data_IF_262709308871
#
_entry.id   IF_262709308871
#
_cell.length_a   1.000
_cell.length_b   1.000
_cell.length_c   1.000
_cell.angle_alpha   90.00
_cell.angle_beta   90.00
_cell.angle_gamma   90.00
#
_symmetry.space_group_name_H-M   'P 1'
#
loop_
_entity.id
_entity.type
_entity.pdbx_description
1 polymer ?
#
# COMPACT_ATOMS: atom_id res chain seq x y z
N UNK A 1 16.19 47.42 33.33
CA UNK A 1 15.55 46.26 32.80
C UNK A 1 15.31 45.47 34.36
N UNK A 2 13.87 44.59 34.53
CA UNK A 2 13.77 43.71 35.26
C UNK A 2 14.58 42.81 35.57
N UNK A 3 14.98 41.95 36.63
CA UNK A 3 15.70 40.48 36.69
C UNK A 3 14.70 38.79 35.94
N UNK A 4 13.20 39.76 36.07
CA UNK A 4 12.25 38.41 35.40
C UNK A 4 12.75 38.89 33.96
N UNK A 5 12.69 39.91 33.55
CA UNK A 5 12.38 40.10 31.81
C UNK A 5 14.31 39.88 31.22
N UNK A 6 14.85 39.78 32.13
CA UNK A 6 16.43 38.96 31.52
C UNK A 6 16.28 37.38 31.95
N UNK A 7 15.59 36.94 32.45
CA UNK A 7 15.46 35.24 32.99
C UNK A 7 14.81 34.97 31.55
N UNK A 8 13.62 35.56 31.34
CA UNK A 8 12.89 35.39 30.07
C UNK A 8 13.12 35.72 28.67
N UNK A 9 14.43 36.37 28.41
CA UNK A 9 14.76 36.58 27.41
C UNK A 9 16.24 35.43 27.11
N UNK A 10 16.52 35.09 28.54
CA UNK A 10 17.92 34.03 28.65
C UNK A 10 17.31 32.41 28.34
N UNK A 11 15.82 32.23 28.68
CA UNK A 11 14.78 31.01 28.15
C UNK A 11 14.71 31.06 26.94
N UNK A 12 14.27 32.03 26.26
CA UNK A 12 13.68 32.47 24.76
C UNK A 12 14.87 32.17 24.12
N UNK A 13 16.30 32.67 24.16
CA UNK A 13 17.38 32.68 23.85
C UNK A 13 17.96 31.14 23.72
N UNK A 14 17.74 30.60 24.99
CA UNK A 14 17.77 28.93 25.09
C UNK A 14 17.64 27.77 24.41
N UNK A 15 15.81 28.45 24.05
CA UNK A 15 15.20 28.06 23.35
C UNK A 15 14.88 27.81 21.55
N UNK A 16 15.79 28.78 21.45
CA UNK A 16 15.90 29.69 20.12
C UNK A 16 17.40 28.42 19.63
N UNK A 17 18.36 28.90 20.22
CA UNK A 17 19.36 28.09 20.18
C UNK A 17 19.13 26.27 19.63
N UNK A 18 18.21 25.65 20.53
CA UNK A 18 17.51 24.28 20.62
C UNK A 18 17.04 24.60 19.69
N UNK A 19 15.96 25.36 18.65
CA UNK A 19 15.54 25.35 17.55
C UNK A 19 16.50 24.90 16.96
N UNK A 20 17.29 25.37 16.61
CA UNK A 20 18.66 26.04 15.37
C UNK A 20 19.32 24.43 15.60
N UNK A 21 19.63 24.03 16.60
CA UNK A 21 20.15 22.79 16.77
C UNK A 21 19.60 22.01 16.07
N UNK A 22 18.25 21.77 16.61
CA UNK A 22 17.10 20.46 16.18
C UNK A 22 16.97 20.47 14.80
N UNK A 23 17.42 21.94 13.84
CA UNK A 23 16.96 21.70 12.52
C UNK A 23 18.52 21.68 11.61
N UNK A 24 19.23 22.10 12.11
CA UNK A 24 20.75 21.26 11.72
C UNK A 24 20.99 19.77 12.18
N UNK A 25 20.69 19.27 12.72
CA UNK A 25 20.49 17.68 13.00
C UNK A 25 19.54 16.99 12.77
N UNK A 26 18.19 17.55 11.90
CA UNK A 26 17.11 17.05 10.98
C UNK A 26 18.10 17.05 9.48
N UNK A 27 18.61 17.94 9.24
CA UNK A 27 19.21 17.53 7.65
C UNK A 27 20.91 16.51 7.75
N UNK A 28 21.15 16.95 8.59
CA UNK A 28 22.39 15.82 8.74
C UNK A 28 22.49 14.56 9.92
N UNK A 29 21.49 13.73 8.95
CA UNK A 29 21.13 12.35 9.52
C UNK A 29 22.09 11.28 9.56
N UNK A 30 23.27 11.78 9.29
CA UNK A 30 24.25 10.68 9.47
C UNK A 30 26.20 11.00 9.83
N UNK A 31 25.95 12.05 10.32
CA UNK A 31 27.59 12.70 10.43
C UNK A 31 27.92 13.74 11.90
N UNK A 32 27.05 12.82 13.19
CA UNK A 32 27.74 13.08 14.10
C UNK A 32 27.93 12.08 15.10
N UNK A 33 29.33 11.84 14.76
CA UNK A 33 29.98 10.93 15.41
C UNK A 33 29.96 10.61 17.03
N UNK A 34 29.67 9.45 17.28
CA UNK A 34 30.38 8.38 18.21
C UNK A 34 29.41 8.85 20.01
N UNK A 35 29.24 8.45 20.92
CA UNK A 35 28.43 8.79 22.28
C UNK A 35 29.23 8.84 23.09
N UNK A 36 29.96 9.78 24.07
CA UNK A 36 30.73 9.45 24.99
C UNK A 36 29.45 10.03 26.30
N UNK A 37 29.37 7.98 27.32
CA UNK A 37 28.67 8.14 28.66
C UNK A 37 27.49 9.02 28.93
N UNK A 38 26.52 8.95 28.85
CA UNK A 38 25.82 8.53 30.73
C UNK A 38 24.32 8.10 30.05
N UNK A 39 23.69 6.86 31.27
CA UNK A 39 23.10 5.87 31.14
C UNK A 39 21.77 6.55 30.81
N UNK A 40 20.73 5.63 30.75
CA UNK A 40 19.31 5.98 30.95
C UNK A 40 18.94 6.58 30.37
N UNK A 41 17.95 5.92 29.20
CA UNK A 41 16.18 6.09 28.88
C UNK A 41 16.17 4.94 27.47
N UNK A 42 16.13 3.31 27.87
CA UNK A 42 15.81 2.96 26.69
C UNK A 42 14.28 2.81 26.43
N UNK A 43 13.45 3.61 26.72
CA UNK A 43 12.21 4.10 26.83
C UNK A 43 11.64 4.89 26.15
N UNK A 44 12.69 5.59 25.64
CA UNK A 44 12.37 6.52 24.22
C UNK A 44 12.55 5.94 22.97
N UNK A 45 13.10 5.41 22.49
CA UNK A 45 13.94 4.74 20.84
C UNK A 45 12.73 4.02 20.31
N UNK A 46 11.66 3.59 20.94
CA UNK A 46 10.50 2.76 20.27
C UNK A 46 10.02 3.39 19.78
N UNK A 47 9.42 3.88 20.54
CA UNK A 47 8.00 4.66 20.42
C UNK A 47 8.02 5.97 18.64
N UNK A 48 9.44 6.31 18.27
CA UNK A 48 8.93 6.64 17.21
C UNK A 48 9.24 6.53 15.65
N UNK A 49 9.31 5.05 15.14
CA UNK A 49 9.30 4.29 13.95
C UNK A 49 7.91 4.20 14.04
N UNK A 50 6.52 4.07 14.68
CA UNK A 50 5.12 3.39 14.80
C UNK A 50 4.07 4.71 13.99
N UNK A 51 4.81 5.40 13.77
CA UNK A 51 3.35 6.57 13.76
C UNK A 51 3.56 7.15 12.21
N UNK A 52 4.32 6.58 11.52
CA UNK A 52 4.20 6.59 9.91
C UNK A 52 3.77 5.60 9.08
N UNK A 53 2.94 4.27 9.90
CA UNK A 53 2.89 3.53 9.05
C UNK A 53 1.11 3.10 9.16
N UNK A 54 0.70 4.10 10.39
CA UNK A 54 -0.70 3.94 9.83
C UNK A 54 -1.50 4.25 8.67
N UNK A 55 -1.27 5.27 7.98
CA UNK A 55 -2.06 5.57 6.51
C UNK A 55 -1.50 4.80 5.79
N UNK A 56 -0.61 3.68 5.76
CA UNK A 56 -0.32 2.78 4.72
C UNK A 56 -1.44 1.54 4.66
N UNK A 57 -1.67 1.17 5.56
CA UNK A 57 -2.10 0.28 5.79
C UNK A 57 -3.51 -0.09 5.71
N UNK A 58 -4.77 1.51 5.52
CA UNK A 58 -5.66 1.52 5.30
C UNK A 58 -5.87 1.47 3.92
N UNK A 59 -4.76 1.98 3.21
CA UNK A 59 -4.72 1.97 2.00
C UNK A 59 -4.78 0.47 1.05
N UNK A 60 -3.70 0.09 1.90
CA UNK A 60 -3.49 -1.37 1.27
C UNK A 60 -4.84 -2.15 1.52
N UNK A 61 -5.11 -2.00 2.77
CA UNK A 61 -6.62 -3.11 3.16
C UNK A 61 -7.84 -2.63 2.38
N UNK A 62 -8.14 -1.21 1.64
CA UNK A 62 -9.09 -0.85 0.77
C UNK A 62 -8.71 -1.67 -1.00
N UNK A 63 -7.15 -1.63 -1.21
CA UNK A 63 -6.82 -2.17 -2.34
C UNK A 63 -7.09 -3.61 -2.25
N UNK A 64 -7.06 -4.42 -1.18
CA UNK A 64 -7.12 -5.86 -1.12
C UNK A 64 -8.55 -6.09 -0.89
N UNK A 65 -9.87 -5.42 -0.86
CA UNK A 65 -10.83 -5.60 -0.52
C UNK A 65 -11.24 -4.99 -2.36
N UNK A 66 -10.75 -4.17 -2.64
CA UNK A 66 -11.58 -4.28 -4.18
C UNK A 66 -10.56 -5.47 -5.28
N UNK A 67 -9.57 -5.74 -4.82
CA UNK A 67 -8.88 -6.84 -5.72
C UNK A 67 -9.93 -8.08 -5.64
N UNK A 68 -10.60 -8.69 -4.18
CA UNK A 68 -10.84 -9.68 -3.48
C UNK A 68 -12.41 -9.49 -5.08
N UNK A 69 -12.94 -8.31 -4.62
CA UNK A 69 -14.13 -8.09 -4.85
C UNK A 69 -13.95 -8.32 -6.70
N UNK A 70 -12.72 -8.07 -7.46
CA UNK A 70 -13.01 -8.01 -8.52
C UNK A 70 -12.53 -9.16 -9.08
N UNK A 71 -11.75 -9.84 -8.16
CA UNK A 71 -11.37 -11.51 -8.10
C UNK A 71 -12.69 -12.25 -8.15
N UNK A 72 -13.98 -11.99 -7.26
CA UNK A 72 -15.35 -12.79 -7.08
C UNK A 72 -16.01 -12.47 -8.57
N UNK A 73 -15.92 -11.48 -8.67
CA UNK A 73 -16.82 -10.64 -9.92
C UNK A 73 -16.05 -11.90 -11.60
N UNK A 74 -14.79 -11.90 -11.50
CA UNK A 74 -14.01 -12.47 -12.46
C UNK A 74 -14.29 -14.25 -12.37
N UNK A 75 -14.86 -14.77 -10.93
CA UNK A 75 -14.92 -16.28 -11.39
C UNK A 75 -16.44 -16.41 -11.37
N UNK A 76 -17.49 -15.56 -11.08
CA UNK A 76 -18.65 -15.51 -11.74
C UNK A 76 -18.55 -15.15 -13.26
N UNK A 77 -18.36 -14.50 -13.60
CA UNK A 77 -17.94 -14.08 -15.52
C UNK A 77 -17.33 -15.71 -15.93
N UNK A 78 -16.73 -16.11 -15.48
CA UNK A 78 -15.94 -17.68 -16.08
C UNK A 78 -16.73 -18.77 -15.48
N UNK A 79 -17.53 -18.60 -14.17
CA UNK A 79 -19.08 -19.85 -14.02
C UNK A 79 -19.77 -18.77 -15.21
N UNK A 80 -20.50 -18.30 -15.26
CA UNK A 80 -21.14 -17.56 -16.83
C UNK A 80 -21.19 -18.32 -18.17
N UNK A 81 -20.22 -18.38 -18.53
CA UNK A 81 -19.16 -18.56 -19.90
C UNK A 81 -19.06 -20.40 -19.86
N UNK A 82 -18.52 -20.78 -18.80
CA UNK A 82 -19.12 -22.26 -18.63
C UNK A 82 -19.91 -22.82 -19.08
N UNK A 83 -21.71 -22.07 -18.92
CA UNK A 83 -22.89 -22.35 -19.09
C UNK A 83 -23.26 -22.46 -20.73
N UNK A 84 -22.32 -21.24 -21.46
CA UNK A 84 -22.81 -20.99 -22.64
C UNK A 84 -21.80 -21.91 -23.62
N UNK A 85 -20.73 -22.50 -23.08
CA UNK A 85 -19.49 -23.55 -23.97
C UNK A 85 -20.09 -24.60 -23.74
N UNK A 86 -20.44 -25.51 -24.68
CA UNK A 86 -20.52 -27.01 -24.75
C UNK A 86 -19.28 -27.46 -23.76
N UNK A 87 -18.98 -27.43 -23.25
CA UNK A 87 -18.10 -28.38 -22.33
C UNK A 87 -18.93 -29.28 -22.06
N UNK A 88 -17.99 -30.66 -22.26
CA UNK A 88 -19.00 -31.91 -21.87
C UNK A 88 -18.85 -32.25 -19.93
N UNK A 89 -18.88 -33.42 -19.65
CA UNK A 89 -19.12 -33.92 -18.57
C UNK A 89 -18.20 -33.70 -17.65
N UNK A 90 -16.95 -32.91 -18.15
CA UNK A 90 -16.39 -32.49 -17.15
C UNK A 90 -15.79 -30.84 -16.90
N UNK A 91 -17.25 -30.26 -16.89
CA UNK A 91 -17.37 -28.77 -16.51
C UNK A 91 -16.35 -28.56 -15.16
N UNK A 92 -16.17 -29.50 -14.20
CA UNK A 92 -15.37 -29.02 -12.97
C UNK A 92 -13.79 -28.70 -13.27
N UNK A 93 -12.84 -29.50 -13.82
CA UNK A 93 -11.99 -29.34 -14.16
C UNK A 93 -11.29 -28.86 -15.27
N UNK A 94 -11.82 -27.69 -15.80
CA UNK A 94 -11.14 -26.33 -16.66
C UNK A 94 -10.34 -25.66 -16.30
N UNK A 95 -8.74 -25.24 -16.61
CA UNK A 95 -8.09 -24.69 -16.06
C UNK A 95 -8.91 -23.18 -17.18
N UNK A 96 -9.11 -22.07 -16.27
CA UNK A 96 -8.80 -20.53 -17.23
C UNK A 96 -8.51 -20.83 -18.83
N UNK A 97 -7.07 -20.85 -18.82
CA UNK A 97 -6.91 -20.88 -20.19
C UNK A 97 -7.57 -21.85 -20.71
N UNK A 98 -8.23 -23.11 -20.86
CA UNK A 98 -8.41 -24.10 -21.49
C UNK A 98 -10.19 -23.64 -21.50
N UNK A 99 -10.55 -22.77 -20.49
CA UNK A 99 -12.06 -22.58 -21.26
C UNK A 99 -11.58 -21.36 -21.97
N UNK A 100 -10.98 -20.19 -21.90
CA UNK A 100 -10.73 -19.44 -23.20
C UNK A 100 -10.80 -19.62 -24.26
N UNK A 101 -9.86 -20.61 -24.39
CA UNK A 101 -9.07 -21.22 -26.11
C UNK A 101 -10.78 -21.72 -26.18
N UNK A 102 -11.04 -22.89 -25.06
CA UNK A 102 -12.35 -23.36 -25.86
C UNK A 102 -13.92 -22.48 -26.49
N UNK A 103 -13.54 -21.29 -25.68
CA UNK A 103 -14.77 -20.62 -26.26
C UNK A 103 -14.60 -19.64 -27.34
N UNK A 104 -12.81 -19.44 -27.52
CA UNK A 104 -12.59 -18.75 -28.77
C UNK A 104 -12.89 -20.04 -30.16
N UNK A 105 -12.46 -20.90 -29.83
CA UNK A 105 -12.96 -22.16 -30.60
C UNK A 105 -14.14 -22.16 -31.12
N UNK A 106 -15.10 -22.39 -30.18
CA UNK A 106 -16.92 -22.15 -30.69
C UNK A 106 -17.40 -20.55 -31.04
N UNK A 107 -16.66 -19.73 -30.66
CA UNK A 107 -17.34 -18.72 -31.28
C UNK A 107 -16.74 -18.94 -33.17
N UNK A 108 -15.87 -19.14 -33.51
CA UNK A 108 -14.75 -19.88 -34.70
C UNK A 108 -15.83 -20.51 -35.30
N UNK A 109 -16.28 -21.60 -34.82
CA UNK A 109 -17.32 -22.59 -35.06
C UNK A 109 -18.56 -22.13 -35.35
N UNK A 110 -19.31 -22.24 -34.11
CA UNK A 110 -20.76 -21.30 -34.42
C UNK A 110 -20.94 -19.77 -35.41
N UNK A 111 -19.83 -18.94 -35.16
CA UNK A 111 -19.99 -17.91 -36.36
C UNK A 111 -19.44 -18.34 -37.54
N UNK A 112 -19.77 -18.84 -38.60
CA UNK A 112 -19.17 -18.92 -39.51
C UNK A 112 -18.93 -17.69 -40.45
N UNK A 113 -17.79 -17.47 -40.99
CA UNK A 113 -16.93 -15.83 -41.75
C UNK A 113 -18.43 -15.34 -42.93
N UNK A 114 -19.46 -15.74 -42.58
CA UNK A 114 -20.29 -15.14 -43.50
C UNK A 114 -21.85 -14.40 -42.64
N UNK A 115 -21.53 -13.54 -41.70
CA UNK A 115 -22.73 -12.49 -41.55
C UNK A 115 -21.86 -11.20 -40.84
N UNK A 116 -20.82 -11.01 -41.59
CA UNK A 116 -20.87 -9.25 -41.86
C UNK A 116 -22.08 -8.63 -42.69
N UNK A 117 -23.49 -8.55 -42.47
CA UNK A 117 -24.18 -7.18 -42.58
C UNK A 117 -25.34 -7.38 -41.81
N UNK A 118 -24.93 -6.08 -40.98
CA UNK A 118 -25.26 -5.14 -40.41
C UNK A 118 -25.08 -4.39 -39.49
#
# INVERSE_FOLDING_TARGET
>A
MTAVQLMNIQRLLEAAEYLDRRERECEHGYASTFPSSIQNTNYQRQNKFRNKKFHNNHNRSTHNELEKNRRAHLRLCLERLKALIPLGKDCNRHTTLGLLNKAKSHIKVTIPHGHTHL
#
